data_IF_183647833623
#
_entry.id   IF_183647833623
#
_cell.length_a   1.000
_cell.length_b   1.000
_cell.length_c   1.000
_cell.angle_alpha   90.00
_cell.angle_beta   90.00
_cell.angle_gamma   90.00
#
_symmetry.space_group_name_H-M   'P 1'
#
loop_
_entity.id
_entity.type
_entity.pdbx_description
1 polymer ?
#
# COMPACT_ATOMS: atom_id res chain seq x y z
N UNK A 1 12.36 -9.64 26.41
CA UNK A 1 12.45 -11.04 25.69
C UNK A 1 11.50 -11.56 25.24
N UNK A 2 10.77 -11.81 24.20
CA UNK A 2 9.53 -12.64 23.93
C UNK A 2 9.88 -14.00 23.92
N UNK A 3 9.51 -15.09 24.55
CA UNK A 3 9.69 -16.35 25.26
C UNK A 3 8.89 -17.14 24.14
N UNK A 4 10.08 -17.15 22.77
CA UNK A 4 9.83 -17.94 21.34
C UNK A 4 9.69 -19.34 21.73
N UNK A 5 10.83 -20.21 22.13
CA UNK A 5 10.32 -21.33 22.92
C UNK A 5 9.08 -21.85 23.02
N UNK A 6 8.72 -21.31 24.10
CA UNK A 6 7.60 -21.91 24.62
C UNK A 6 6.71 -21.28 23.99
N UNK A 7 6.67 -20.41 22.89
CA UNK A 7 5.05 -20.17 21.92
C UNK A 7 5.53 -21.22 20.84
N UNK A 8 6.94 -21.58 20.15
CA UNK A 8 7.29 -22.62 19.45
C UNK A 8 6.12 -23.88 19.90
N UNK A 9 6.70 -24.25 20.81
CA UNK A 9 6.18 -26.21 21.84
C UNK A 9 4.57 -25.74 22.17
N UNK A 10 3.79 -24.76 21.83
CA UNK A 10 2.59 -24.79 22.12
C UNK A 10 2.11 -24.44 20.76
N UNK A 11 2.15 -23.50 20.21
CA UNK A 11 1.87 -23.47 18.56
C UNK A 11 2.40 -23.81 17.53
N UNK A 12 3.54 -24.45 17.66
CA UNK A 12 4.67 -24.80 16.45
C UNK A 12 5.33 -24.00 15.76
N UNK A 13 6.04 -24.00 15.06
CA UNK A 13 6.92 -23.97 14.37
C UNK A 13 6.51 -22.50 13.45
N UNK A 14 5.66 -22.70 12.65
CA UNK A 14 4.69 -21.79 12.14
C UNK A 14 4.39 -20.39 12.32
N UNK A 15 4.14 -20.44 13.61
CA UNK A 15 3.38 -19.57 14.41
C UNK A 15 4.52 -18.90 15.35
N UNK A 16 5.59 -20.00 15.55
CA UNK A 16 6.70 -19.51 16.63
C UNK A 16 8.04 -18.20 15.55
N UNK A 17 7.90 -18.60 14.33
CA UNK A 17 8.75 -17.99 13.15
C UNK A 17 8.23 -16.86 12.95
N UNK A 18 6.45 -16.53 12.61
CA UNK A 18 5.80 -15.33 12.48
C UNK A 18 6.13 -14.03 13.75
N UNK A 19 6.13 -14.72 15.09
CA UNK A 19 6.12 -13.95 16.62
C UNK A 19 7.90 -13.48 16.44
N UNK A 20 8.88 -14.35 15.92
CA UNK A 20 9.78 -14.19 16.03
C UNK A 20 10.64 -13.06 15.23
N UNK A 21 10.24 -13.23 13.56
CA UNK A 21 10.02 -12.06 12.54
C UNK A 21 9.01 -10.32 12.94
N UNK A 22 8.11 -10.62 13.39
CA UNK A 22 7.29 -9.54 13.95
C UNK A 22 7.97 -8.51 15.32
N UNK A 23 8.74 -9.73 16.55
CA UNK A 23 9.84 -8.97 17.51
C UNK A 23 10.94 -8.09 16.82
N UNK A 24 11.38 -9.38 15.87
CA UNK A 24 12.79 -8.58 14.75
C UNK A 24 12.58 -7.45 14.13
N UNK A 25 11.36 -7.33 13.38
CA UNK A 25 11.22 -5.88 12.87
C UNK A 25 10.81 -5.38 13.86
N UNK A 26 10.54 -5.15 14.84
CA UNK A 26 9.88 -4.39 15.58
C UNK A 26 11.02 -3.67 16.64
N UNK A 27 11.70 -4.24 16.45
CA UNK A 27 13.39 -4.09 17.45
C UNK A 27 14.16 -3.26 16.40
N UNK A 28 13.97 -3.95 15.06
CA UNK A 28 15.13 -3.06 14.23
C UNK A 28 14.34 -1.48 13.32
N UNK A 29 12.95 -1.62 13.86
CA UNK A 29 12.07 -0.23 13.19
C UNK A 29 12.24 0.83 14.12
N UNK A 30 12.73 0.60 15.56
CA UNK A 30 13.43 1.80 16.76
C UNK A 30 14.49 2.30 16.33
N UNK A 31 15.61 2.28 15.59
CA UNK A 31 16.48 3.23 14.87
C UNK A 31 15.50 4.00 13.70
N UNK A 32 15.04 3.62 12.96
CA UNK A 32 14.27 4.23 11.84
C UNK A 32 12.78 4.80 12.38
N UNK A 33 12.35 4.65 13.67
CA UNK A 33 11.63 5.67 14.41
C UNK A 33 12.50 6.75 15.13
N UNK A 34 13.30 6.76 15.22
CA UNK A 34 14.11 7.50 16.16
C UNK A 34 14.73 8.79 14.76
N UNK A 35 15.24 8.59 14.08
CA UNK A 35 15.83 8.93 13.11
C UNK A 35 14.50 9.91 12.48
N UNK A 36 13.41 9.37 11.96
CA UNK A 36 11.90 9.78 11.22
C UNK A 36 11.67 11.05 12.48
N UNK A 37 11.72 10.74 13.69
CA UNK A 37 11.29 11.76 14.68
C UNK A 37 12.31 12.88 14.48
N UNK A 38 13.50 12.62 15.10
CA UNK A 38 14.36 13.93 14.75
C UNK A 38 14.55 14.53 13.15
N UNK A 39 13.78 14.12 12.06
CA UNK A 39 13.43 14.86 11.04
C UNK A 39 12.13 15.58 11.04
N UNK A 40 11.36 15.00 12.12
CA UNK A 40 9.89 15.96 12.17
C UNK A 40 10.50 16.98 13.08
N UNK A 41 11.05 16.43 14.12
CA UNK A 41 11.67 17.91 15.14
C UNK A 41 12.36 18.89 14.55
N UNK A 42 13.60 18.68 13.87
CA UNK A 42 14.08 19.41 12.65
C UNK A 42 13.10 20.61 11.89
N UNK A 43 12.41 19.92 11.26
CA UNK A 43 11.34 20.85 10.59
C UNK A 43 10.82 21.51 11.20
N UNK A 44 10.38 21.26 12.55
CA UNK A 44 9.66 22.10 13.47
C UNK A 44 10.50 23.30 13.96
N UNK A 45 11.31 23.19 14.34
CA UNK A 45 12.14 23.94 14.46
C UNK A 45 12.65 24.93 14.01
N UNK A 46 12.97 24.90 12.69
CA UNK A 46 13.18 25.73 11.46
C UNK A 46 11.53 26.02 10.72
N UNK A 47 9.90 25.75 10.71
CA UNK A 47 9.14 26.12 10.67
C UNK A 47 9.00 27.33 10.36
N UNK A 48 9.13 28.76 11.29
CA UNK A 48 9.09 29.62 11.51
C UNK A 48 9.79 30.73 10.83
N UNK A 49 11.00 30.16 10.92
CA UNK A 49 12.56 31.04 9.93
C UNK A 49 12.63 30.84 8.20
N UNK A 50 11.43 29.58 7.72
CA UNK A 50 11.69 29.54 6.20
C UNK A 50 10.85 30.47 5.45
N UNK A 51 11.49 30.94 4.75
CA UNK A 51 11.20 31.84 3.89
C UNK A 51 10.06 31.50 2.91
N UNK A 52 9.67 30.84 2.15
CA UNK A 52 8.60 30.44 1.79
C UNK A 52 7.46 30.18 2.34
N UNK A 53 7.55 29.46 3.38
CA UNK A 53 6.36 29.29 4.39
C UNK A 53 5.64 31.11 4.81
N UNK A 54 6.54 31.18 5.46
CA UNK A 54 6.75 32.97 5.68
C UNK A 54 5.74 33.77 4.44
N UNK A 55 5.96 33.69 3.40
CA UNK A 55 5.80 34.21 1.95
C UNK A 55 4.25 33.91 1.68
N UNK A 56 4.30 32.60 1.85
CA UNK A 56 2.74 32.05 1.56
C UNK A 56 1.84 32.34 2.76
N UNK A 57 2.60 32.79 4.04
CA UNK A 57 1.40 32.91 4.91
C UNK A 57 1.46 34.08 5.55
N UNK A 58 1.91 35.35 5.00
CA UNK A 58 2.28 36.80 5.05
C UNK A 58 0.77 37.49 4.33
N UNK A 59 -0.02 37.95 5.08
CA UNK A 59 -1.54 38.26 4.46
C UNK A 59 -1.42 39.78 4.06
N UNK A 60 -0.37 40.48 4.49
CA UNK A 60 -0.29 41.93 3.75
C UNK A 60 -0.01 41.85 2.30
N UNK A 61 0.21 40.71 1.68
CA UNK A 61 0.65 40.39 0.05
C UNK A 61 -0.44 39.36 -0.43
N UNK A 62 -1.47 40.41 -1.01
CA UNK A 62 -2.64 39.81 -2.05
C UNK A 62 -2.33 38.98 -3.08
N UNK A 63 -1.65 37.68 -3.38
CA UNK A 63 -1.49 37.07 -4.62
C UNK A 63 -2.37 36.13 -4.92
N UNK A 64 -3.93 36.60 -6.35
CA UNK A 64 -4.77 35.49 -6.36
C UNK A 64 -4.37 34.74 -7.38
N UNK A 65 -4.75 33.79 -7.04
CA UNK A 65 -4.74 32.86 -8.03
C UNK A 65 -5.49 32.19 -9.01
N UNK A 66 -5.55 31.48 -9.89
CA UNK A 66 -6.01 31.15 -10.87
C UNK A 66 -7.22 30.24 -10.23
N UNK A 67 -8.19 30.21 -10.84
CA UNK A 67 -9.18 29.31 -10.50
C UNK A 67 -8.96 27.57 -11.30
N UNK A 68 -9.40 26.73 -10.04
CA UNK A 68 -8.99 25.10 -9.90
C UNK A 68 -10.21 24.46 -11.23
N UNK A 69 -10.99 25.14 -11.71
CA UNK A 69 -11.94 24.53 -12.57
C UNK A 69 -12.07 25.27 -13.80
N UNK A 70 -13.08 24.61 -14.69
CA UNK A 70 -12.82 24.89 -16.20
C UNK A 70 -14.40 26.36 -15.90
N UNK A 71 -15.21 26.02 -15.10
CA UNK A 71 -16.38 27.04 -15.07
C UNK A 71 -16.98 26.85 -13.51
N UNK A 72 -17.24 28.15 -13.58
CA UNK A 72 -18.20 28.50 -12.07
C UNK A 72 -17.27 28.45 -10.90
N UNK A 73 -15.87 28.67 -10.65
CA UNK A 73 -14.85 28.67 -10.00
C UNK A 73 -14.23 30.36 -9.31
N UNK A 74 -14.38 30.60 -7.87
CA UNK A 74 -13.88 32.41 -8.12
C UNK A 74 -12.11 32.04 -7.96
N UNK A 75 -11.78 33.14 -8.25
CA UNK A 75 -10.49 33.42 -7.37
C UNK A 75 -10.16 33.45 -6.22
N UNK A 76 -8.67 32.68 -5.65
CA UNK A 76 -8.77 32.70 -4.30
C UNK A 76 -7.29 32.99 -4.01
N UNK A 77 -6.97 33.14 -2.72
CA UNK A 77 -5.62 34.15 -2.22
C UNK A 77 -4.68 32.87 -1.59
N UNK A 78 -3.50 33.25 -1.95
CA UNK A 78 -2.31 32.18 -1.30
C UNK A 78 -2.36 32.01 0.04
N UNK A 79 -2.73 32.97 0.73
CA UNK A 79 -2.25 32.76 1.92
C UNK A 79 -3.40 31.47 2.70
N UNK A 80 -4.30 31.87 2.00
CA UNK A 80 -5.93 30.46 2.32
C UNK A 80 -4.92 28.96 2.52
N UNK A 81 -3.96 28.94 2.08
CA UNK A 81 -3.01 27.81 1.86
C UNK A 81 -1.87 27.54 2.67
N UNK A 82 -1.82 28.18 3.81
CA UNK A 82 -0.91 28.80 5.01
C UNK A 82 -0.79 27.24 5.76
N UNK A 83 -1.63 26.69 5.97
CA UNK A 83 -1.56 25.69 6.99
C UNK A 83 -1.00 24.52 6.46
N UNK A 84 -1.36 24.28 4.95
CA UNK A 84 -1.16 23.45 4.19
C UNK A 84 0.72 23.54 4.14
N UNK A 85 0.62 24.63 3.79
CA UNK A 85 2.14 24.71 3.41
C UNK A 85 3.04 24.68 4.69
N UNK A 86 2.77 24.63 5.93
CA UNK A 86 3.76 24.28 7.36
C UNK A 86 3.13 23.01 7.44
N UNK A 87 2.47 22.07 7.34
CA UNK A 87 2.01 21.13 7.13
C UNK A 87 3.60 20.13 6.09
N UNK A 88 3.59 20.67 4.44
CA UNK A 88 4.35 20.40 3.82
C UNK A 88 5.71 20.40 4.53
N UNK A 89 6.36 21.55 4.49
CA UNK A 89 7.83 21.87 5.30
C UNK A 89 8.02 21.00 5.97
N UNK A 90 7.15 20.47 7.34
CA UNK A 90 7.82 19.88 8.55
C UNK A 90 8.02 18.36 7.67
N UNK A 91 7.35 17.69 7.26
CA UNK A 91 7.41 16.64 5.89
C UNK A 91 8.89 16.28 4.92
N UNK A 92 8.74 17.76 4.45
CA UNK A 92 9.68 17.84 2.99
C UNK A 92 10.40 18.99 3.62
N UNK A 93 11.43 18.90 4.55
CA UNK A 93 12.81 19.69 4.85
C UNK A 93 14.27 18.93 4.22
N UNK A 94 15.22 19.51 4.47
CA UNK A 94 16.42 19.61 3.84
C UNK A 94 17.20 18.12 4.29
N UNK A 95 16.36 17.61 5.50
CA UNK A 95 17.09 16.59 6.47
C UNK A 95 16.34 15.38 5.83
N UNK A 96 15.15 14.98 4.88
CA UNK A 96 14.42 14.19 5.08
C UNK A 96 14.90 13.47 3.75
N UNK A 97 16.16 14.38 2.93
CA UNK A 97 17.17 13.32 1.81
C UNK A 97 18.02 12.58 2.61
N UNK A 98 18.08 13.04 3.79
CA UNK A 98 19.67 12.13 4.40
C UNK A 98 18.73 11.07 4.87
N UNK A 99 17.30 11.16 5.52
CA UNK A 99 16.56 9.63 5.90
C UNK A 99 16.12 8.71 4.75
N UNK A 100 16.04 9.61 3.75
CA UNK A 100 15.54 8.71 2.72
C UNK A 100 16.70 7.57 2.00
N UNK A 101 18.11 8.22 2.32
CA UNK A 101 19.27 7.46 2.36
C UNK A 101 19.39 6.27 3.28
N UNK A 102 19.60 7.11 4.94
CA UNK A 102 19.74 6.08 5.39
C UNK A 102 18.17 4.70 5.60
N UNK A 103 16.99 5.08 5.09
CA UNK A 103 15.86 4.22 4.66
C UNK A 103 16.42 3.16 3.98
N UNK A 104 17.23 3.81 2.75
CA UNK A 104 17.78 2.46 1.96
C UNK A 104 18.90 1.41 2.79
N UNK A 105 19.42 1.96 3.47
CA UNK A 105 20.86 1.43 4.16
C UNK A 105 19.82 -0.03 5.10
N UNK A 106 18.98 1.21 5.86
CA UNK A 106 18.18 0.27 6.71
C UNK A 106 17.52 -0.57 6.47
N UNK A 107 16.93 -0.65 4.82
CA UNK A 107 16.02 -1.79 4.32
C UNK A 107 17.14 -2.97 3.69
N UNK A 108 18.35 -2.77 3.28
CA UNK A 108 19.14 -3.74 3.08
C UNK A 108 19.34 -4.31 4.83
N UNK A 109 20.26 -4.02 5.39
CA UNK A 109 20.19 -4.19 6.81
C UNK A 109 19.81 -5.26 7.51
N UNK A 110 18.27 -4.83 7.10
CA UNK A 110 17.15 -5.79 7.98
C UNK A 110 16.73 -6.73 7.62
N UNK A 111 16.89 -6.76 5.55
CA UNK A 111 16.65 -7.98 5.07
C UNK A 111 18.20 -8.73 5.17
N UNK A 112 19.53 -8.46 5.34
CA UNK A 112 20.65 -9.21 6.10
C UNK A 112 20.66 -9.62 7.06
N UNK A 113 20.20 -9.36 8.18
CA UNK A 113 19.75 -9.58 9.47
C UNK A 113 19.22 -10.60 9.92
N UNK A 114 17.77 -10.16 9.01
CA UNK A 114 16.77 -11.14 9.23
C UNK A 114 17.21 -12.69 8.88
N UNK A 115 17.56 -12.67 7.32
CA UNK A 115 18.37 -14.02 6.79
C UNK A 115 19.66 -14.27 7.68
N UNK A 116 20.10 -14.17 8.33
CA UNK A 116 21.19 -14.22 9.61
C UNK A 116 20.28 -14.97 10.55
N UNK A 117 19.32 -14.48 11.08
CA UNK A 117 18.67 -14.62 12.15
C UNK A 117 17.74 -15.91 12.02
N UNK A 118 17.39 -15.88 10.66
CA UNK A 118 16.34 -17.07 10.41
C UNK A 118 17.12 -18.39 10.01
N UNK A 119 18.43 -18.23 9.84
CA UNK A 119 19.57 -19.36 9.46
C UNK A 119 19.84 -19.49 11.05
N UNK A 120 20.04 -19.04 12.15
CA UNK A 120 19.88 -19.52 13.48
C UNK A 120 18.50 -20.21 14.50
N UNK A 121 17.34 -19.48 13.80
CA UNK A 121 16.23 -20.00 14.47
C UNK A 121 16.21 -21.43 13.85
N UNK A 122 16.23 -21.58 12.44
CA UNK A 122 16.47 -23.09 11.18
C UNK A 122 17.21 -24.01 12.04
N UNK A 123 18.53 -23.83 12.29
CA UNK A 123 19.14 -24.70 12.95
C UNK A 123 18.80 -24.44 14.77
N UNK A 124 18.64 -24.02 15.21
CA UNK A 124 18.09 -24.01 16.56
C UNK A 124 16.56 -24.84 16.48
N UNK A 125 15.86 -25.13 15.84
CA UNK A 125 14.59 -25.72 15.89
C UNK A 125 14.69 -26.86 15.10
N UNK A 126 15.91 -27.42 14.29
CA UNK A 126 16.13 -28.79 13.56
C UNK A 126 14.96 -28.20 12.16
N UNK A 127 15.14 -26.91 11.13
CA UNK A 127 13.89 -26.85 10.45
C UNK A 127 14.43 -27.36 8.94
N UNK A 128 16.09 -27.23 9.15
CA UNK A 128 16.57 -27.95 7.70
C UNK A 128 15.98 -29.13 6.99
N UNK A 129 15.55 -28.68 6.03
CA UNK A 129 15.10 -29.52 4.73
C UNK A 129 13.44 -30.30 5.19
N UNK A 130 12.91 -29.78 6.04
CA UNK A 130 11.34 -29.58 6.33
C UNK A 130 10.09 -30.42 5.29
N UNK A 131 10.59 -29.55 4.34
CA UNK A 131 9.48 -29.43 2.67
C UNK A 131 10.08 -30.20 2.07
N UNK A 132 11.59 -30.65 2.14
CA UNK A 132 11.38 -32.08 1.07
C UNK A 132 11.31 -33.42 1.80
N UNK A 133 11.17 -33.64 3.14
CA UNK A 133 10.94 -34.77 3.56
C UNK A 133 9.80 -34.96 4.36
N UNK A 134 9.10 -33.68 4.66
CA UNK A 134 8.14 -34.38 5.72
C UNK A 134 6.57 -33.78 4.43
N UNK A 135 6.68 -32.89 3.72
CA UNK A 135 5.84 -32.30 3.00
C UNK A 135 4.98 -33.10 2.21
N UNK A 136 3.74 -33.72 2.66
CA UNK A 136 2.89 -34.56 1.89
C UNK A 136 2.16 -33.89 0.79
N UNK A 137 2.08 -34.58 -0.43
CA UNK A 137 0.85 -34.22 -1.09
C UNK A 137 -0.54 -33.86 -1.21
N UNK A 138 -1.40 -32.84 -1.35
CA UNK A 138 -2.78 -32.65 -0.70
C UNK A 138 -3.61 -33.61 -1.38
N UNK A 139 -4.23 -34.49 -0.53
CA UNK A 139 -5.53 -34.94 -1.09
C UNK A 139 -6.30 -34.84 -2.14
N UNK A 140 -6.86 -33.46 -2.65
CA UNK A 140 -7.42 -32.70 -3.78
C UNK A 140 -6.57 -32.55 -4.87
N UNK A 141 -5.25 -33.13 -4.78
CA UNK A 141 -4.33 -33.00 -5.76
C UNK A 141 -4.21 -34.84 -6.35
N UNK A 142 -4.16 -35.49 -5.03
CA UNK A 142 -3.88 -37.07 -5.42
C UNK A 142 -5.15 -37.64 -5.97
N UNK A 143 -6.44 -36.91 -5.78
CA UNK A 143 -7.63 -37.28 -6.50
C UNK A 143 -7.68 -37.72 -7.68
N UNK A 144 -7.01 -36.13 -8.27
CA UNK A 144 -6.95 -35.79 -9.78
C UNK A 144 -6.10 -36.58 -10.60
N UNK A 145 -4.92 -36.98 -9.69
CA UNK A 145 -3.54 -37.20 -10.52
C UNK A 145 -3.65 -39.02 -10.79
N UNK A 146 -3.76 -38.48 -12.20
CA UNK A 146 -3.60 -40.33 -12.45
C UNK A 146 -2.78 -40.65 -13.18
N UNK A 147 -0.99 -39.96 -13.72
CA UNK A 147 -0.55 -40.20 -13.85
C UNK A 147 0.50 -40.22 -12.53
N UNK A 148 1.75 -41.57 -12.71
CA UNK A 148 2.50 -42.03 -11.25
C UNK A 148 3.99 -41.12 -11.85
N UNK A 149 4.97 -40.79 -11.19
CA UNK A 149 6.23 -40.73 -11.77
C UNK A 149 7.49 -40.84 -10.54
N UNK A 150 8.41 -42.00 -11.02
CA UNK A 150 8.99 -42.36 -9.99
C UNK A 150 10.23 -40.79 -9.71
N UNK A 151 10.56 -40.92 -8.28
CA UNK A 151 11.44 -39.88 -7.44
C UNK A 151 12.75 -40.50 -8.00
N UNK A 152 14.04 -39.64 -8.67
CA UNK A 152 14.98 -39.52 -8.68
C UNK A 152 15.27 -40.03 -7.33
N UNK A 153 15.58 -39.33 -6.36
CA UNK A 153 16.02 -39.25 -5.15
C UNK A 153 15.31 -40.68 -4.09
N UNK A 154 14.47 -40.63 -3.48
CA UNK A 154 13.74 -41.55 -2.91
C UNK A 154 13.34 -43.32 -3.22
N UNK A 155 13.05 -43.00 -4.85
CA UNK A 155 12.90 -43.94 -5.97
C UNK A 155 11.84 -44.35 -4.79
N UNK A 156 10.46 -43.53 -5.13
CA UNK A 156 9.17 -43.52 -4.63
C UNK A 156 8.28 -43.22 -5.55
N UNK A 157 7.07 -44.51 -6.26
CA UNK A 157 6.21 -44.08 -7.41
C UNK A 157 5.38 -42.63 -6.53
N UNK A 158 5.25 -41.36 -7.33
CA UNK A 158 4.60 -40.49 -6.68
C UNK A 158 3.54 -39.66 -7.53
N UNK A 159 2.36 -39.41 -7.36
CA UNK A 159 1.06 -38.87 -8.07
C UNK A 159 2.04 -37.80 -8.92
N UNK A 160 1.82 -37.32 -10.21
CA UNK A 160 2.35 -36.43 -11.10
C UNK A 160 0.99 -35.62 -12.34
N UNK A 161 1.14 -34.93 -12.29
CA UNK A 161 -0.12 -34.31 -13.39
C UNK A 161 1.04 -33.71 -14.30
N UNK A 162 0.34 -33.96 -15.65
CA UNK A 162 1.70 -32.84 -16.94
C UNK A 162 1.03 -31.95 -17.33
N UNK A 163 2.59 -30.96 -17.41
CA UNK A 163 2.21 -29.72 -17.61
C UNK A 163 1.19 -28.95 -18.09
N UNK A 164 0.67 -29.41 -19.47
CA UNK A 164 0.35 -29.00 -21.13
C UNK A 164 -1.45 -29.46 -20.15
N UNK A 165 -1.84 -29.97 -18.98
CA UNK A 165 -3.12 -29.64 -18.42
C UNK A 165 -3.00 -28.75 -17.43
N UNK A 166 -1.59 -28.27 -16.65
CA UNK A 166 -1.86 -26.87 -15.73
C UNK A 166 -1.80 -25.75 -16.61
N UNK A 167 -1.32 -25.93 -18.01
CA UNK A 167 -0.79 -24.37 -18.52
C UNK A 167 -2.31 -23.73 -18.96
N UNK A 168 -3.89 -24.25 -19.20
CA UNK A 168 -4.69 -23.36 -19.47
C UNK A 168 -5.31 -22.84 -18.52
N UNK A 169 -5.20 -23.40 -17.05
CA UNK A 169 -5.56 -22.93 -15.71
C UNK A 169 -4.98 -21.68 -15.54
N UNK A 170 -3.45 -21.98 -15.34
CA UNK A 170 -2.38 -20.89 -14.99
C UNK A 170 -2.84 -19.41 -16.11
N UNK A 171 -3.08 -19.93 -17.29
CA UNK A 171 -3.07 -18.71 -18.40
C UNK A 171 -4.67 -17.95 -18.20
N UNK A 172 -5.39 -18.46 -17.28
CA UNK A 172 -6.70 -18.39 -17.08
C UNK A 172 -6.79 -17.60 -15.85
N UNK A 173 -5.65 -17.92 -14.58
CA UNK A 173 -5.63 -17.37 -13.75
C UNK A 173 -5.19 -16.03 -13.65
N UNK A 174 -3.57 -16.23 -14.59
CA UNK A 174 -2.68 -14.74 -14.93
C UNK A 174 -3.78 -14.19 -15.69
N UNK A 175 -4.64 -14.53 -16.61
CA UNK A 175 -5.50 -13.18 -17.55
C UNK A 175 -6.50 -12.47 -16.23
N UNK A 176 -7.15 -13.22 -15.15
CA UNK A 176 -8.53 -13.09 -14.84
C UNK A 176 -7.53 -11.91 -13.10
N UNK A 177 -6.13 -12.12 -13.37
CA UNK A 177 -5.26 -10.97 -12.68
C UNK A 177 -5.25 -9.76 -13.12
N UNK A 178 -4.92 -9.96 -14.31
CA UNK A 178 -4.90 -8.94 -14.84
C UNK A 178 -6.08 -7.97 -15.64
N UNK A 179 -7.26 -8.88 -15.29
CA UNK A 179 -8.38 -8.09 -15.47
C UNK A 179 -8.75 -7.37 -14.34
N UNK A 180 -8.74 -8.10 -12.97
CA UNK A 180 -8.86 -7.56 -11.67
C UNK A 180 -7.56 -6.02 -11.32
N UNK A 181 -6.41 -6.45 -11.72
CA UNK A 181 -6.11 -5.43 -11.51
C UNK A 181 -6.50 -4.11 -12.67
N UNK A 182 -6.62 -4.36 -13.34
CA UNK A 182 -7.38 -3.07 -14.39
C UNK A 182 -8.66 -2.44 -13.65
N UNK A 183 -9.52 -3.52 -13.07
CA UNK A 183 -10.58 -2.95 -12.46
C UNK A 183 -10.59 -1.76 -11.14
N UNK A 184 -9.06 -2.41 -10.57
CA UNK A 184 -8.36 -1.74 -9.38
C UNK A 184 -8.63 -0.04 -9.57
N UNK A 185 -7.40 -0.12 -11.02
CA UNK A 185 -7.12 1.70 -11.07
C UNK A 185 -8.39 1.93 -11.78
N UNK A 186 -8.93 1.26 -12.78
CA UNK A 186 -10.73 2.54 -12.97
C UNK A 186 -11.63 2.46 -11.56
N UNK A 187 -11.27 1.86 -10.53
CA UNK A 187 -11.96 2.32 -9.17
C UNK A 187 -11.46 3.05 -8.53
N UNK A 188 -9.90 3.66 -8.66
CA UNK A 188 -9.32 4.37 -7.82
C UNK A 188 -9.70 5.76 -9.31
N UNK A 189 -9.43 5.62 -10.34
CA UNK A 189 -9.90 6.72 -11.24
C UNK A 189 -11.19 7.47 -11.00
N UNK A 190 -12.28 6.17 -10.98
CA UNK A 190 -13.60 6.62 -10.23
C UNK A 190 -13.65 7.48 -9.67
N UNK A 191 -12.74 7.06 -8.08
CA UNK A 191 -13.22 7.76 -7.06
C UNK A 191 -11.98 9.58 -7.25
N UNK A 192 -11.44 9.78 -8.09
CA UNK A 192 -10.54 10.72 -8.35
C UNK A 192 -11.38 11.40 -8.86
N UNK A 193 -12.56 11.22 -10.12
CA UNK A 193 -13.36 11.67 -10.55
C UNK A 193 -14.61 11.98 -9.46
N UNK A 194 -14.73 11.74 -9.40
CA UNK A 194 -16.05 11.41 -7.75
C UNK A 194 -15.28 13.11 -7.29
N UNK A 195 -13.90 13.19 -6.87
CA UNK A 195 -13.51 14.05 -6.25
C UNK A 195 -13.43 15.29 -6.88
N UNK A 196 -13.38 15.01 -8.04
CA UNK A 196 -13.02 16.46 -8.96
C UNK A 196 -14.67 16.88 -9.21
N UNK A 197 -15.77 15.86 -8.94
CA UNK A 197 -17.38 16.55 -9.42
C UNK A 197 -18.01 17.26 -8.13
N UNK A 198 -17.44 16.55 -6.93
CA UNK A 198 -17.65 17.31 -5.82
C UNK A 198 -16.80 18.64 -5.40
N UNK A 199 -16.18 18.81 -5.51
CA UNK A 199 -15.28 20.15 -5.55
C UNK A 199 -16.04 21.05 -6.49
N UNK A 200 -16.10 20.85 -7.70
CA UNK A 200 -17.16 21.56 -8.73
C UNK A 200 -18.29 21.90 -7.94
N UNK A 201 -19.10 21.12 -7.74
CA UNK A 201 -20.32 21.61 -7.07
C UNK A 201 -20.05 22.74 -6.07
N UNK A 202 -19.32 21.86 -4.70
CA UNK A 202 -19.56 22.67 -3.42
C UNK A 202 -18.84 24.30 -4.38
N UNK A 203 -17.87 24.21 -5.25
CA UNK A 203 -17.28 25.73 -5.56
C UNK A 203 -18.42 26.17 -5.78
N UNK A 204 -19.49 25.46 -6.83
CA UNK A 204 -20.52 26.54 -7.38
C UNK A 204 -21.32 27.13 -6.08
N UNK A 205 -21.70 26.62 -4.67
CA UNK A 205 -22.65 26.73 -3.83
C UNK A 205 -22.35 28.48 -3.41
N UNK A 206 -22.93 28.82 -3.17
CA UNK A 206 -22.70 30.29 -2.67
C UNK A 206 -22.38 30.42 -0.94
N UNK A 207 -22.28 29.58 -0.30
CA UNK A 207 -21.47 29.78 1.26
C UNK A 207 -19.76 28.69 1.12
N UNK A 208 -19.35 29.48 -0.27
CA UNK A 208 -18.02 29.46 -0.80
C UNK A 208 -17.06 29.36 0.70
N UNK A 209 -16.92 28.06 1.57
CA UNK A 209 -15.29 28.61 2.21
C UNK A 209 -14.71 27.19 1.49
N UNK A 210 -12.88 28.04 0.95
CA UNK A 210 -12.28 27.36 0.39
C UNK A 210 -11.40 25.86 1.45
N UNK A 211 -11.56 26.12 3.02
CA UNK A 211 -10.85 25.71 4.03
C UNK A 211 -11.98 24.40 4.20
N UNK A 212 -12.99 24.71 4.43
CA UNK A 212 -14.55 23.37 4.52
C UNK A 212 -14.42 22.64 3.47
N UNK A 213 -14.32 23.53 2.17
CA UNK A 213 -14.56 22.61 0.83
C UNK A 213 -13.27 21.62 0.81
N UNK A 214 -12.25 22.69 1.04
CA UNK A 214 -11.05 21.35 0.87
C UNK A 214 -10.86 20.21 1.58
N UNK A 215 -10.56 20.59 2.99
CA UNK A 215 -10.78 19.26 3.86
C UNK A 215 -11.76 18.31 3.41
N UNK A 216 -13.45 18.93 3.48
CA UNK A 216 -14.56 17.76 3.31
C UNK A 216 -14.14 17.29 1.92
N UNK A 217 -13.87 17.44 0.74
CA UNK A 217 -13.79 17.02 -0.34
C UNK A 217 -12.53 16.08 -0.34
N UNK A 218 -11.31 16.31 0.51
CA UNK A 218 -10.04 15.37 0.48
C UNK A 218 -10.32 14.45 1.80
N UNK A 219 -11.66 14.64 2.40
CA UNK A 219 -11.70 13.52 3.60
C UNK A 219 -12.63 12.40 2.99
N UNK A 220 -13.68 13.05 2.15
CA UNK A 220 -14.47 12.15 1.65
C UNK A 220 -14.19 11.22 0.51
N UNK A 221 -13.11 11.45 -0.11
CA UNK A 221 -12.32 10.95 -1.25
C UNK A 221 -11.70 9.90 -0.45
N UNK A 222 -11.07 9.97 0.69
CA UNK A 222 -10.02 9.67 1.90
C UNK A 222 -10.84 8.15 2.03
N UNK A 223 -12.09 8.73 2.74
CA UNK A 223 -12.98 7.60 3.14
C UNK A 223 -13.55 6.68 1.80
N UNK A 224 -13.69 7.44 1.37
CA UNK A 224 -14.65 6.62 -0.30
C UNK A 224 -13.64 4.91 -0.73
N UNK A 225 -12.32 6.00 -0.97
CA UNK A 225 -10.83 5.25 -1.52
C UNK A 225 -10.87 3.68 -0.60
N UNK A 226 -10.93 3.85 0.94
CA UNK A 226 -10.52 3.30 1.79
C UNK A 226 -11.83 2.22 2.10
N UNK A 227 -13.09 2.72 2.33
CA UNK A 227 -14.08 2.00 1.69
C UNK A 227 -14.01 0.46 0.67
N UNK A 228 -13.88 1.75 -0.94
CA UNK A 228 -13.44 0.72 -1.77
C UNK A 228 -12.43 -0.45 -1.99
N UNK A 229 -11.07 -0.06 -1.40
CA UNK A 229 -10.22 -0.55 -0.64
C UNK A 229 -10.78 -2.04 -0.09
N UNK A 230 -11.24 -1.90 0.88
CA UNK A 230 -11.87 -2.85 1.88
C UNK A 230 -12.27 -4.14 0.92
N UNK A 231 -13.58 -3.18 0.80
CA UNK A 231 -14.77 -4.19 0.11
C UNK A 231 -14.02 -5.14 -1.54
N UNK A 232 -13.19 -4.36 -2.27
CA UNK A 232 -12.12 -4.94 -2.95
C UNK A 232 -11.36 -6.24 -2.66
N UNK A 233 -10.72 -6.21 -1.70
CA UNK A 233 -9.90 -6.93 -0.84
C UNK A 233 -10.46 -8.08 -0.59
N UNK A 234 -11.77 -7.99 0.38
CA UNK A 234 -12.70 -9.04 0.51
C UNK A 234 -13.10 -10.00 -0.66
N UNK A 235 -13.29 -9.68 -1.59
CA UNK A 235 -13.97 -10.16 -2.66
C UNK A 235 -12.91 -10.71 -3.48
N UNK A 236 -11.47 -10.24 -3.68
CA UNK A 236 -10.38 -10.36 -4.02
C UNK A 236 -9.80 -11.93 -3.49
N UNK A 237 -10.19 -11.92 -2.25
CA UNK A 237 -8.99 -13.11 -1.33
C UNK A 237 -10.07 -13.98 -1.53
N UNK A 238 -11.25 -14.55 -2.06
CA UNK A 238 -12.31 -15.12 -1.87
C UNK A 238 -12.45 -15.85 -3.86
N UNK A 239 -12.13 -14.92 -4.15
CA UNK A 239 -11.14 -14.93 -5.85
C UNK A 239 -10.24 -15.74 -6.25
N UNK A 240 -9.26 -15.03 -5.48
CA UNK A 240 -7.99 -16.00 -5.22
C UNK A 240 -7.55 -16.73 -4.48
N UNK A 241 -8.69 -17.11 -3.75
CA UNK A 241 -8.25 -18.94 -3.05
C UNK A 241 -9.31 -20.09 -3.81
N UNK A 242 -10.18 -19.21 -4.81
CA UNK A 242 -10.81 -20.32 -5.83
C UNK A 242 -9.94 -20.62 -7.25
N UNK A 243 -9.44 -19.61 -7.91
CA UNK A 243 -8.41 -19.24 -8.88
C UNK A 243 -7.29 -20.54 -8.34
N UNK A 244 -6.66 -20.53 -7.05
CA UNK A 244 -6.10 -20.99 -6.88
C UNK A 244 -5.87 -22.23 -6.90
N UNK A 245 -7.33 -22.80 -5.81
CA UNK A 245 -7.05 -23.97 -5.91
C UNK A 245 -7.57 -24.79 -7.34
N UNK A 246 -7.80 -24.17 -8.73
CA UNK A 246 -8.32 -24.39 -9.57
C UNK A 246 -6.57 -24.44 -10.43
N UNK A 247 -5.55 -24.16 -9.59
CA UNK A 247 -4.56 -24.39 -10.61
C UNK A 247 -3.90 -25.60 -9.83
N UNK A 248 -4.30 -26.33 -9.39
CA UNK A 248 -3.74 -27.96 -8.51
C UNK A 248 -2.51 -27.57 -8.71
N UNK A 249 -2.22 -26.63 -7.08
CA UNK A 249 -0.82 -26.89 -6.51
C UNK A 249 -0.66 -28.43 -6.05
N UNK A 250 0.61 -28.66 -5.89
CA UNK A 250 1.32 -30.50 -5.24
C UNK A 250 0.69 -30.35 -3.83
N UNK A 251 1.34 -29.71 -3.13
CA UNK A 251 1.77 -28.83 -1.95
C UNK A 251 0.93 -27.71 -1.06
N UNK A 252 1.31 -27.73 -0.01
CA UNK A 252 -0.24 -27.22 0.94
C UNK A 252 1.10 -25.40 1.11
N UNK A 253 2.09 -25.64 0.68
CA UNK A 253 3.20 -24.76 0.68
C UNK A 253 3.15 -23.85 -0.59
N UNK A 254 3.32 -24.84 -1.74
CA UNK A 254 3.32 -23.96 -2.94
C UNK A 254 1.49 -23.86 -3.28
N UNK A 255 0.92 -24.11 -2.37
CA UNK A 255 -0.56 -23.05 -2.21
C UNK A 255 -0.72 -21.94 -1.69
N UNK A 256 0.12 -22.12 -0.92
CA UNK A 256 -0.06 -20.96 -0.09
C UNK A 256 0.96 -19.73 -0.99
N UNK A 257 2.23 -20.15 -1.33
CA UNK A 257 3.06 -19.33 -1.61
C UNK A 257 2.22 -18.81 -2.83
N UNK A 258 1.48 -19.29 -3.93
CA UNK A 258 1.42 -18.83 -4.85
C UNK A 258 -0.20 -17.67 -4.59
N UNK A 259 -1.02 -18.36 -4.00
CA UNK A 259 -1.90 -18.00 -3.01
C UNK A 259 -1.70 -16.16 -2.73
N UNK A 260 0.15 -16.47 -1.54
CA UNK A 260 0.26 -15.40 -1.62
C UNK A 260 0.76 -14.35 -2.15
N UNK A 261 1.39 -14.74 -3.16
CA UNK A 261 1.75 -14.23 -4.17
C UNK A 261 0.79 -13.29 -5.05
N UNK A 262 -0.28 -13.65 -5.33
CA UNK A 262 -1.59 -13.52 -6.00
C UNK A 262 -1.96 -12.52 -5.66
N UNK A 263 -2.33 -12.28 -3.55
CA UNK A 263 -2.52 -11.42 -3.01
C UNK A 263 -1.77 -10.07 -2.85
N UNK A 264 -0.37 -10.49 -2.60
CA UNK A 264 0.73 -9.47 -2.77
C UNK A 264 0.42 -8.85 -3.96
N UNK A 265 0.55 -9.46 -5.09
CA UNK A 265 0.35 -8.22 -6.05
C UNK A 265 -0.82 -7.53 -6.56
N UNK A 266 -2.17 -8.10 -6.10
CA UNK A 266 -3.28 -7.32 -5.95
C UNK A 266 -3.02 -6.10 -4.92
N UNK A 267 -2.95 -6.28 -3.62
CA UNK A 267 -2.51 -5.58 -2.41
C UNK A 267 -1.92 -4.23 -2.69
N UNK A 268 -0.73 -5.02 -3.66
CA UNK A 268 0.27 -3.91 -3.97
C UNK A 268 -0.73 -2.92 -4.74
N UNK A 269 -0.96 -2.88 -6.04
CA UNK A 269 -1.66 -2.51 -6.82
C UNK A 269 -2.72 -1.93 -6.37
N UNK A 270 -3.91 -2.34 -5.38
CA UNK A 270 -4.65 -1.74 -4.85
C UNK A 270 -4.28 -0.60 -3.77
N UNK A 271 -3.21 -0.69 -3.20
CA UNK A 271 -2.50 0.33 -1.90
C UNK A 271 -1.85 1.49 -2.36
N UNK A 272 -1.13 0.72 -3.52
CA UNK A 272 -0.03 1.66 -3.95
C UNK A 272 -0.43 2.47 -5.54
N UNK A 273 -1.57 2.36 -6.08
CA UNK A 273 -1.66 2.76 -7.48
C UNK A 273 -2.60 4.36 -7.22
N UNK A 274 -2.95 4.28 -6.05
CA UNK A 274 -3.58 5.70 -5.89
C UNK A 274 -2.55 6.63 -5.39
N UNK A 275 -1.41 6.29 -5.00
CA UNK A 275 0.01 7.24 -4.22
C UNK A 275 1.21 7.30 -5.32
N UNK A 276 0.70 6.51 -6.24
CA UNK A 276 1.66 6.91 -7.53
C UNK A 276 0.77 7.77 -8.82
N UNK A 277 -0.25 7.78 -8.53
CA UNK A 277 -1.83 8.66 -9.29
C UNK A 277 -1.08 10.13 -8.60
N UNK A 278 -1.04 10.24 -7.44
CA UNK A 278 -0.48 11.70 -6.79
C UNK A 278 1.26 11.83 -7.00
N UNK A 279 1.59 11.37 -7.04
CA UNK A 279 2.58 11.08 -6.91
C UNK A 279 3.84 11.79 -8.36
N UNK A 280 3.29 10.99 -9.48
CA UNK A 280 3.77 11.22 -10.53
C UNK A 280 2.89 11.54 -11.78
N UNK A 281 1.47 11.20 -11.91
CA UNK A 281 0.78 11.78 -12.52
C UNK A 281 -0.25 13.27 -12.40
N UNK A 282 -0.30 13.67 -11.18
CA UNK A 282 -1.21 15.14 -10.63
C UNK A 282 -0.16 15.95 -10.90
N UNK A 283 1.15 15.88 -10.98
CA UNK A 283 2.23 17.31 -11.08
C UNK A 283 2.08 18.20 -12.51
N UNK A 284 1.34 17.00 -13.34
CA UNK A 284 2.25 17.61 -14.72
C UNK A 284 0.53 18.26 -15.46
N UNK A 285 -0.27 19.11 -14.74
CA UNK A 285 -1.84 19.75 -15.31
C UNK A 285 -1.25 20.41 -16.40
N UNK A 286 -0.28 21.39 -16.90
CA UNK A 286 -0.23 21.76 -18.08
C UNK A 286 0.28 23.72 -17.79
N UNK A 287 -0.14 24.35 -18.46
CA UNK A 287 -0.52 25.62 -18.30
C UNK A 287 -1.56 25.83 -18.38
N UNK A 288 -1.94 27.25 -17.80
CA UNK A 288 -3.22 28.22 -17.69
C UNK A 288 -3.58 28.64 -19.61
N UNK A 289 -4.86 28.38 -20.15
CA UNK A 289 -5.56 28.68 -21.41
C UNK A 289 -4.77 26.82 -22.06
N UNK A 290 -4.22 25.94 -21.88
CA UNK A 290 -3.63 24.74 -22.42
C UNK A 290 -2.79 23.96 -20.87
N UNK A 291 -4.49 23.27 -20.99
CA UNK A 291 -4.91 22.30 -19.84
C UNK A 291 -4.52 20.92 -20.52
N UNK A 292 -3.90 20.12 -19.34
CA UNK A 292 -3.79 18.57 -20.03
C UNK A 292 -5.36 18.08 -19.94
N UNK A 293 -5.96 17.81 -20.89
CA UNK A 293 -7.08 17.05 -20.88
C UNK A 293 -7.52 15.19 -20.97
N UNK A 294 -7.63 14.77 -19.89
CA UNK A 294 -7.99 13.47 -19.86
C UNK A 294 -9.54 13.51 -19.92
N UNK A 295 -9.78 12.42 -21.00
CA UNK A 295 -11.00 11.97 -21.68
C UNK A 295 -12.07 13.55 -21.59
N UNK A 296 -11.32 14.38 -22.22
CA UNK A 296 -12.17 15.92 -22.60
C UNK A 296 -12.13 16.64 -21.03
N UNK A 297 -12.08 16.06 -19.30
CA UNK A 297 -11.90 16.56 -18.47
C UNK A 297 -10.05 17.50 -18.46
N UNK A 298 -10.48 18.57 -17.70
CA UNK A 298 -9.23 18.83 -17.26
C UNK A 298 -8.77 18.43 -16.25
N UNK A 299 -7.63 17.84 -15.55
CA UNK A 299 -6.62 17.10 -14.87
C UNK A 299 -6.69 18.11 -13.91
N UNK A 300 -6.76 17.21 -12.53
CA UNK A 300 -6.34 18.06 -11.28
C UNK A 300 -4.96 18.26 -10.57
N UNK A 301 -5.02 19.70 -10.60
CA UNK A 301 -3.73 20.37 -9.85
C UNK A 301 -3.73 19.98 -8.43
N UNK A 302 -2.40 20.17 -8.04
CA UNK A 302 -1.71 20.10 -7.31
C UNK A 302 -2.14 21.58 -5.88
N UNK A 303 -1.95 21.36 -4.65
CA UNK A 303 -1.87 22.59 -3.99
C UNK A 303 -0.76 23.36 -4.53
N UNK A 304 -0.60 24.59 -4.25
CA UNK A 304 0.92 25.81 -4.82
C UNK A 304 2.05 25.05 -3.88
N UNK A 305 1.63 24.37 -2.10
CA UNK A 305 1.94 24.06 -0.98
C UNK A 305 2.79 21.67 -1.76
N UNK A 306 2.65 21.64 -2.85
CA UNK A 306 2.56 19.91 -3.34
C UNK A 306 1.53 19.66 -3.27
N UNK A 307 2.05 18.43 -3.75
CA UNK A 307 0.70 17.48 -3.45
C UNK A 307 0.85 16.17 -2.20
N UNK A 308 2.12 16.37 -1.50
CA UNK A 308 3.18 15.57 -0.75
C UNK A 308 2.01 15.51 0.56
N UNK A 309 1.37 16.81 0.73
CA UNK A 309 0.42 16.73 1.77
C UNK A 309 -1.19 15.35 1.72
N UNK A 310 -1.40 15.31 0.64
CA UNK A 310 -2.60 14.48 0.21
C UNK A 310 -2.18 13.24 0.11
N UNK A 311 -0.87 12.97 -0.14
CA UNK A 311 -0.20 11.82 -0.09
C UNK A 311 0.06 11.25 1.38
N UNK A 312 0.29 12.08 2.37
CA UNK A 312 0.92 12.16 3.66
C UNK A 312 -1.02 11.51 4.15
N UNK A 313 -1.98 12.70 3.91
CA UNK A 313 -3.53 12.23 4.54
C UNK A 313 -3.46 10.57 4.23
N UNK A 314 -3.29 10.57 2.29
CA UNK A 314 -3.48 9.53 2.44
C UNK A 314 -2.87 7.99 2.99
N UNK A 315 -1.87 7.98 3.05
CA UNK A 315 -0.73 7.02 3.83
C UNK A 315 -1.45 6.98 5.59
N UNK A 316 -2.13 8.28 5.79
CA UNK A 316 -1.87 8.03 7.28
C UNK A 316 -3.77 7.52 7.33
N UNK A 317 -4.38 7.88 6.60
CA UNK A 317 -5.62 6.71 6.18
C UNK A 317 -5.35 5.26 6.35
N UNK A 318 -4.95 5.00 5.21
CA UNK A 318 -4.68 3.69 4.78
C UNK A 318 -3.95 2.79 5.96
N UNK A 319 -2.85 3.24 6.31
CA UNK A 319 -2.03 2.80 7.78
C UNK A 319 -2.36 2.30 8.71
N UNK A 320 -3.52 3.73 9.20
CA UNK A 320 -4.41 4.00 10.48
C UNK A 320 -5.16 3.38 10.09
N UNK A 321 -6.56 3.49 9.67
CA UNK A 321 -7.48 3.20 9.15
C UNK A 321 -7.96 1.27 9.04
N UNK A 322 -6.81 1.27 7.96
CA UNK A 322 -6.77 -0.15 8.18
C UNK A 322 -6.61 -0.76 9.36
N UNK A 323 -5.94 -0.52 10.22
CA UNK A 323 -4.88 -1.26 11.06
C UNK A 323 -6.03 -0.98 12.45
N UNK A 324 -6.84 -0.17 12.46
CA UNK A 324 -7.74 0.56 13.38
C UNK A 324 -9.10 -0.61 13.19
N UNK A 325 -9.83 -0.72 11.97
CA UNK A 325 -10.60 -1.42 10.98
C UNK A 325 -10.32 -3.26 11.42
N UNK A 326 -9.07 -3.64 10.60
CA UNK A 326 -9.00 -4.63 11.21
C UNK A 326 -8.60 -5.33 12.98
N UNK A 327 -8.32 -4.48 13.37
CA UNK A 327 -8.03 -4.82 14.72
C UNK A 327 -9.43 -4.85 15.32
N UNK A 328 -10.06 -3.89 14.87
CA UNK A 328 -11.75 -3.82 15.37
C UNK A 328 -12.61 -5.14 14.78
N UNK A 329 -12.48 -5.68 13.69
CA UNK A 329 -12.89 -7.02 13.03
C UNK A 329 -12.38 -8.04 14.08
N UNK A 330 -10.86 -8.41 14.15
CA UNK A 330 -10.51 -9.25 14.78
C UNK A 330 -11.03 -9.55 16.13
N UNK A 331 -11.32 -8.30 16.77
CA UNK A 331 -12.17 -8.41 18.21
C UNK A 331 -13.52 -8.77 17.96
N UNK A 332 -14.00 -8.35 17.16
CA UNK A 332 -15.66 -8.98 16.69
C UNK A 332 -15.89 -10.10 16.13
N UNK A 333 -15.32 -10.40 15.44
CA UNK A 333 -15.20 -11.87 14.47
C UNK A 333 -13.93 -12.37 15.35
N UNK A 334 -14.10 -13.32 16.07
CA UNK A 334 -13.18 -14.57 16.62
C UNK A 334 -12.86 -15.97 15.21
#
# INVERSE_FOLDING_TARGET
>A
MQPLDHIRDYFGEKIGIYFAWLGFYAWMLLPAAIMGLVCVIYGLVRLESYIPVKDICDTSKNFPMCPRCDKRCPYWSLSDTCIYSKVAYVFDNEFTVVFAIFMSIWATMFLEFWKRRQAEIAYEWDLLGYEDEEEQPRPEYEAVAIETRLNPITKVEEPFISLGRKVPGFICSFSFIIFMLALVVIAVFAVVVYRVAVYAVLAASSDYNMGAVNMATSGTAALLNLITIMLLNKVYEKLAEILTRWEMPRTQTELEDIFSFKMYLFQFVNFYSSLFYIAFFKLSPGRPAEFNRIFGFRQEECNPAGCLFELLVQLAVIMVGKQIFNNFIEIIVP
#
